data_IF_487941081988
#
_entry.id   IF_487941081988
#
_cell.length_a   1.000
_cell.length_b   1.000
_cell.length_c   1.000
_cell.angle_alpha   90.00
_cell.angle_beta   90.00
_cell.angle_gamma   90.00
#
_symmetry.space_group_name_H-M   'P 1'
#
loop_
_entity.id
_entity.type
_entity.pdbx_description
1 polymer ?
#
# COMPACT_ATOMS: atom_id res chain seq x y z
N UNK A 1 -18.41 -5.82 -5.15
CA UNK A 1 -17.76 -5.00 -4.53
C UNK A 1 -17.51 -5.30 -2.91
N UNK A 2 -18.24 -5.77 -2.53
CA UNK A 2 -17.97 -6.30 -0.99
C UNK A 2 -16.48 -6.70 -0.64
N UNK A 3 -16.18 -7.74 -1.54
CA UNK A 3 -15.11 -8.49 -1.50
C UNK A 3 -13.25 -7.57 -1.57
N UNK A 4 -13.42 -6.67 -2.44
CA UNK A 4 -12.62 -5.70 -3.02
C UNK A 4 -12.73 -4.55 -1.80
N UNK A 5 -13.41 -4.26 -1.21
CA UNK A 5 -12.90 -2.87 0.12
C UNK A 5 -12.67 -4.12 1.31
N UNK A 6 -12.77 -4.94 1.39
CA UNK A 6 -12.65 -5.90 2.61
C UNK A 6 -11.28 -6.36 2.65
N UNK A 7 -11.08 -6.56 1.63
CA UNK A 7 -9.31 -7.02 1.22
C UNK A 7 -8.77 -5.49 1.42
N UNK A 8 -8.81 -4.56 0.95
CA UNK A 8 -8.56 -3.22 1.06
C UNK A 8 -7.98 -2.75 2.71
N UNK A 9 -9.13 -3.15 3.49
CA UNK A 9 -9.09 -2.94 4.73
C UNK A 9 -8.34 -3.67 5.50
N UNK A 10 -8.32 -5.11 5.08
CA UNK A 10 -7.44 -5.95 5.43
C UNK A 10 -5.80 -5.35 5.52
N UNK A 11 -5.42 -5.25 3.86
CA UNK A 11 -4.30 -4.11 4.32
C UNK A 11 -3.65 -3.73 4.50
N UNK A 12 -4.77 -2.49 4.80
CA UNK A 12 -4.57 -1.21 5.72
C UNK A 12 -4.49 -1.63 7.04
N UNK A 13 -5.30 -2.27 7.37
CA UNK A 13 -5.06 -2.90 9.31
C UNK A 13 -3.82 -3.46 9.51
N UNK A 14 -3.03 -3.89 8.46
CA UNK A 14 -1.42 -5.08 8.74
C UNK A 14 -0.41 -4.08 8.44
N UNK A 15 -0.90 -3.11 7.48
CA UNK A 15 -0.12 -2.26 6.98
C UNK A 15 0.65 -1.06 8.16
N UNK A 16 -0.49 -0.97 8.64
CA UNK A 16 -0.97 0.47 9.85
C UNK A 16 0.16 -0.52 11.29
N UNK A 17 -0.44 -1.85 11.61
CA UNK A 17 0.14 -2.93 12.90
C UNK A 17 1.38 -2.65 12.14
N UNK A 18 2.05 -3.17 11.44
CA UNK A 18 3.63 -3.37 11.26
C UNK A 18 4.22 -1.66 11.30
N UNK A 19 3.83 -0.71 10.34
CA UNK A 19 4.33 0.90 10.68
C UNK A 19 4.49 1.33 12.13
N UNK A 20 3.47 0.72 13.06
CA UNK A 20 3.32 1.20 14.48
C UNK A 20 4.27 0.29 15.10
N UNK A 21 4.96 -0.62 14.94
CA UNK A 21 6.19 -1.72 15.33
C UNK A 21 7.37 -1.02 14.70
N UNK A 22 7.34 -0.57 13.36
CA UNK A 22 9.12 0.06 12.97
C UNK A 22 8.82 1.50 13.66
N UNK A 23 7.45 2.23 13.35
CA UNK A 23 8.00 3.48 14.37
C UNK A 23 8.15 3.66 15.87
N UNK A 24 8.00 2.28 16.61
CA UNK A 24 8.55 2.54 18.05
C UNK A 24 10.33 1.83 18.14
N UNK A 25 10.27 0.75 17.10
CA UNK A 25 11.46 0.34 17.08
C UNK A 25 12.65 1.54 16.83
N UNK A 26 11.78 2.22 15.87
CA UNK A 26 13.00 3.23 15.32
C UNK A 26 13.11 4.61 16.14
N UNK A 27 12.62 4.44 17.35
CA UNK A 27 12.73 5.49 17.93
C UNK A 27 13.42 5.07 19.34
N UNK A 28 13.28 3.49 19.58
CA UNK A 28 13.67 2.80 20.56
C UNK A 28 15.46 2.72 19.84
N UNK A 29 15.81 2.77 19.01
CA UNK A 29 17.25 2.65 18.43
C UNK A 29 17.78 3.67 18.21
N UNK A 30 16.92 5.39 18.24
CA UNK A 30 17.56 6.54 18.36
C UNK A 30 17.48 6.81 19.75
N UNK A 31 17.23 6.10 21.12
CA UNK A 31 17.48 6.96 22.17
C UNK A 31 18.37 5.65 22.67
N UNK A 32 18.62 3.93 22.15
CA UNK A 32 19.41 3.36 22.73
C UNK A 32 20.81 3.29 22.08
N UNK A 33 21.22 4.44 21.54
CA UNK A 33 22.58 4.74 20.94
C UNK A 33 23.69 3.34 19.93
N UNK A 34 22.60 3.21 19.11
CA UNK A 34 23.09 3.04 17.68
C UNK A 34 24.18 1.48 17.99
N UNK A 35 24.14 0.70 19.07
CA UNK A 35 24.81 -0.94 18.39
C UNK A 35 23.59 -1.69 18.71
N UNK A 36 22.14 -1.53 18.57
CA UNK A 36 21.72 -2.14 17.72
C UNK A 36 20.79 -1.68 17.15
N UNK A 37 20.65 -1.66 15.28
CA UNK A 37 20.29 -0.98 14.59
C UNK A 37 18.64 -2.30 13.83
N UNK A 38 18.71 -3.48 15.00
CA UNK A 38 17.77 -4.41 14.04
C UNK A 38 16.49 -3.86 14.33
N UNK A 39 15.58 -4.24 13.59
CA UNK A 39 14.13 -4.35 13.88
C UNK A 39 13.44 -5.44 14.88
N UNK A 40 12.82 -5.27 15.76
CA UNK A 40 12.24 -5.86 16.40
C UNK A 40 11.71 -7.50 15.84
N UNK A 41 11.09 -8.72 16.57
CA UNK A 41 11.24 -9.90 16.03
C UNK A 41 9.50 -9.74 15.70
N UNK A 42 9.05 -8.62 16.62
CA UNK A 42 7.52 -8.55 16.81
C UNK A 42 7.35 -7.79 15.28
N UNK A 43 8.35 -6.71 14.37
CA UNK A 43 8.62 -6.42 12.93
C UNK A 43 8.35 -7.20 12.38
N UNK A 44 9.35 -8.78 12.49
CA UNK A 44 9.29 -8.96 11.40
C UNK A 44 7.99 -10.34 11.13
N UNK A 45 7.41 -10.81 12.26
CA UNK A 45 5.97 -11.07 12.55
C UNK A 45 4.96 -10.07 12.12
N UNK A 46 4.93 -9.09 12.16
CA UNK A 46 3.89 -8.40 11.33
C UNK A 46 3.92 -7.72 10.12
N UNK A 47 5.22 -7.62 9.58
CA UNK A 47 5.70 -7.96 7.82
C UNK A 47 5.62 -8.93 7.02
N UNK A 48 5.51 -10.43 7.95
CA UNK A 48 5.21 -11.76 7.58
C UNK A 48 4.00 -11.55 7.45
N UNK A 49 2.72 -11.01 8.17
CA UNK A 49 1.45 -10.98 8.41
C UNK A 49 1.10 -10.94 7.01
N UNK A 50 1.12 -9.25 7.07
CA UNK A 50 1.12 -8.52 6.05
C UNK A 50 1.47 -9.19 4.54
N UNK A 51 2.98 -9.92 4.05
CA UNK A 51 3.10 -10.88 3.36
C UNK A 51 2.15 -11.81 2.70
N UNK A 52 2.08 -12.70 3.84
CA UNK A 52 1.40 -13.97 4.12
C UNK A 52 -0.20 -13.26 3.28
N UNK A 53 -0.79 -12.70 4.29
CA UNK A 53 -1.86 -11.92 3.23
C UNK A 53 -1.98 -11.85 1.52
N UNK A 54 -1.00 -11.06 1.30
CA UNK A 54 -0.94 -10.44 0.06
C UNK A 54 -0.48 -11.48 -1.08
N UNK A 55 0.52 -12.73 -0.10
CA UNK A 55 0.40 -13.63 -1.04
C UNK A 55 -0.95 -14.79 -1.49
N UNK A 56 -1.43 -14.72 -0.58
CA UNK A 56 -3.03 -14.98 -0.42
C UNK A 56 -3.83 -14.57 -1.49
N UNK A 57 -3.50 -13.72 -2.28
CA UNK A 57 -4.78 -12.90 -2.98
C UNK A 57 -4.18 -12.88 -4.71
N UNK A 58 -5.25 -12.78 -5.54
CA UNK A 58 -4.89 -13.07 -6.51
C UNK A 58 -4.30 -11.95 -7.65
N UNK A 59 -3.23 -12.05 -8.66
CA UNK A 59 -2.38 -10.96 -9.19
C UNK A 59 -3.52 -9.59 -9.36
N UNK A 60 -4.53 -9.50 -10.01
CA UNK A 60 -5.35 -8.75 -10.33
C UNK A 60 -5.91 -7.72 -9.46
N UNK A 61 -6.14 -8.23 -7.82
CA UNK A 61 -6.06 -7.89 -6.70
C UNK A 61 -4.91 -7.29 -6.38
N UNK A 62 -3.80 -7.85 -6.09
CA UNK A 62 -2.69 -7.03 -5.91
C UNK A 62 -2.41 -6.00 -6.76
N UNK A 63 -2.60 -6.21 -8.16
CA UNK A 63 -2.62 -5.03 -9.06
C UNK A 63 -3.83 -3.72 -8.78
N UNK A 64 -4.66 -4.06 -8.11
CA UNK A 64 -5.78 -3.13 -8.01
C UNK A 64 -4.89 -2.15 -6.44
N UNK A 65 -4.47 -2.50 -5.63
CA UNK A 65 -3.74 -2.64 -4.01
C UNK A 65 -2.59 -1.76 -4.78
N UNK A 66 -2.07 -2.38 -5.81
CA UNK A 66 -0.82 -0.94 -6.10
C UNK A 66 -1.45 -0.02 -6.37
N UNK A 67 -1.82 -0.27 -7.37
CA UNK A 67 -2.55 0.91 -8.09
C UNK A 67 -2.77 2.03 -7.19
N UNK A 68 -4.30 1.52 -6.16
CA UNK A 68 -4.52 2.31 -5.28
C UNK A 68 -3.22 2.92 -4.18
N UNK A 69 -2.58 2.33 -3.65
CA UNK A 69 -1.33 2.84 -3.38
C UNK A 69 -0.52 4.07 -3.56
N UNK A 70 -0.27 4.12 -5.46
CA UNK A 70 0.25 4.62 -6.09
C UNK A 70 -0.42 5.92 -5.75
N UNK A 71 -1.48 5.91 -6.59
CA UNK A 71 -2.62 6.87 -6.67
C UNK A 71 -2.62 7.58 -5.29
N UNK A 72 -2.83 7.20 -4.57
CA UNK A 72 -3.23 7.64 -2.72
C UNK A 72 -1.55 8.22 -2.43
N UNK A 73 -0.65 7.81 -2.90
CA UNK A 73 0.93 8.29 -2.38
C UNK A 73 0.95 9.32 -3.64
N UNK A 74 0.89 9.64 -4.80
CA UNK A 74 1.42 10.71 -5.94
C UNK A 74 0.17 11.70 -6.36
N UNK A 75 -1.19 11.21 -5.96
CA UNK A 75 -2.41 11.87 -6.31
C UNK A 75 -2.17 13.76 -7.18
N UNK A 76 -1.14 14.03 -6.28
CA UNK A 76 -1.22 15.62 -6.80
C UNK A 76 -0.33 15.49 -8.34
N UNK A 77 0.51 14.43 -8.42
CA UNK A 77 0.87 14.84 -10.43
C UNK A 77 0.02 14.33 -11.12
N UNK A 78 -1.63 13.96 -10.97
CA UNK A 78 -2.83 13.88 -11.82
C UNK A 78 -3.72 14.88 -12.31
N UNK A 79 -3.54 16.45 -11.94
CA UNK A 79 -4.30 17.21 -11.82
C UNK A 79 -5.27 17.51 -12.68
N UNK A 80 -4.80 16.83 -13.98
CA UNK A 80 -5.80 17.29 -15.52
C UNK A 80 -6.75 16.04 -15.89
N UNK A 81 -6.86 15.08 -15.10
CA UNK A 81 -8.05 13.80 -15.34
C UNK A 81 -9.11 13.28 -14.53
N UNK A 82 -9.49 13.38 -14.99
CA UNK A 82 -10.66 12.26 -13.39
C UNK A 82 -10.25 10.75 -12.90
N UNK A 83 -10.78 11.08 -11.56
CA UNK A 83 -10.15 9.94 -10.81
C UNK A 83 -10.43 8.34 -11.57
N UNK A 84 -11.49 8.30 -12.11
CA UNK A 84 -11.68 6.99 -12.90
C UNK A 84 -10.44 6.94 -14.13
N UNK A 85 -10.16 8.24 -14.91
CA UNK A 85 -9.25 7.92 -16.04
C UNK A 85 -8.14 7.46 -14.99
N UNK A 86 -7.45 8.31 -14.29
CA UNK A 86 -6.25 7.95 -13.45
C UNK A 86 -6.18 6.70 -13.16
N UNK A 87 -7.08 5.91 -12.78
CA UNK A 87 -7.09 5.02 -12.03
C UNK A 87 -7.12 3.39 -13.24
N UNK A 88 -7.55 3.64 -14.48
CA UNK A 88 -7.30 3.18 -15.36
C UNK A 88 -6.11 3.35 -16.34
N UNK A 89 -5.85 4.26 -15.87
CA UNK A 89 -4.20 4.92 -16.45
C UNK A 89 -3.31 3.96 -15.87
N UNK A 90 -3.47 4.07 -14.19
CA UNK A 90 -2.22 3.50 -13.64
C UNK A 90 -2.32 1.80 -14.09
N UNK A 91 -3.48 1.46 -13.52
CA UNK A 91 -3.80 -0.07 -13.81
C UNK A 91 -3.06 -0.39 -15.16
N UNK A 92 -3.38 0.36 -16.44
CA UNK A 92 -2.90 -0.31 -17.24
C UNK A 92 -0.95 0.14 -17.42
N UNK A 93 -0.61 1.18 -17.10
CA UNK A 93 0.68 1.82 -16.82
C UNK A 93 1.43 -0.21 -16.22
N UNK A 94 0.56 -0.12 -15.43
CA UNK A 94 1.42 -1.93 -14.57
C UNK A 94 1.47 -2.68 -15.33
N UNK A 95 0.07 -2.94 -16.19
CA UNK A 95 0.17 -3.75 -17.21
C UNK A 95 1.16 -3.76 -17.70
N UNK A 96 1.40 -2.69 -18.26
CA UNK A 96 1.98 -2.74 -19.81
C UNK A 96 3.70 -2.72 -19.94
N UNK A 97 4.21 -1.66 -18.59
CA UNK A 97 5.79 -1.64 -17.82
C UNK A 97 6.22 -3.10 -17.77
N UNK A 98 7.23 -3.36 -18.41
CA UNK A 98 8.05 -4.56 -18.23
C UNK A 98 8.60 -4.93 -16.54
N UNK A 99 8.26 -6.02 -16.06
CA UNK A 99 8.41 -6.35 -14.42
C UNK A 99 7.37 -6.56 -13.19
N UNK A 100 6.16 -5.56 -13.65
CA UNK A 100 4.90 -5.44 -12.92
C UNK A 100 4.03 -6.61 -13.61
N UNK A 101 4.13 -7.76 -14.17
CA UNK A 101 3.41 -8.67 -14.41
C UNK A 101 3.51 -9.94 -13.40
N UNK A 102 4.83 -9.65 -12.32
CA UNK A 102 5.18 -10.68 -11.65
C UNK A 102 4.61 -10.23 -10.24
N UNK A 103 3.75 -11.20 -9.64
CA UNK A 103 2.99 -11.31 -8.32
C UNK A 103 4.16 -10.54 -7.44
N UNK A 104 5.01 -11.45 -7.40
CA UNK A 104 5.87 -11.00 -6.33
C UNK A 104 7.13 -10.25 -6.31
N UNK A 105 7.22 -9.50 -7.32
CA UNK A 105 7.63 -8.55 -7.92
C UNK A 105 6.96 -6.97 -7.52
N UNK A 106 4.93 -7.10 -7.35
CA UNK A 106 4.05 -6.86 -6.74
C UNK A 106 3.84 -6.45 -5.70
N UNK A 107 4.35 -7.27 -4.97
CA UNK A 107 4.22 -7.44 -3.34
C UNK A 107 5.20 -7.15 -2.71
N UNK A 108 6.88 -6.73 -3.51
CA UNK A 108 7.29 -6.77 -2.96
C UNK A 108 7.48 -5.02 -2.74
N UNK A 109 7.23 -4.39 -3.88
CA UNK A 109 7.02 -3.27 -3.84
C UNK A 109 6.00 -2.43 -3.23
N UNK A 110 4.80 -3.33 -2.35
CA UNK A 110 4.44 -2.94 -1.25
C UNK A 110 4.75 -3.22 0.08
N UNK A 111 5.68 -4.11 0.20
CA UNK A 111 6.24 -4.16 1.30
C UNK A 111 6.81 -3.32 1.41
N UNK A 112 7.75 -3.24 0.68
CA UNK A 112 9.19 -1.98 0.73
C UNK A 112 8.66 -0.17 1.15
N UNK A 113 7.14 -0.31 0.87
CA UNK A 113 6.89 1.13 0.86
C UNK A 113 6.25 1.45 2.97
N UNK A 114 6.61 2.19 3.23
CA UNK A 114 6.20 3.12 4.40
C UNK A 114 5.81 4.72 4.32
N UNK A 115 4.93 5.12 4.50
CA UNK A 115 3.74 4.44 5.31
C UNK A 115 2.70 3.84 3.88
N UNK A 116 2.99 2.21 4.00
CA UNK A 116 1.71 1.87 3.23
C UNK A 116 0.16 2.20 3.67
N UNK A 117 -0.08 2.14 4.65
CA UNK A 117 -1.13 2.28 5.14
C UNK A 117 -1.87 3.43 4.96
N UNK A 118 -0.77 4.46 5.04
CA UNK A 118 -1.28 5.86 4.98
C UNK A 118 -1.90 5.97 3.27
N UNK A 119 -0.80 5.93 2.28
CA UNK A 119 -0.83 5.58 0.71
C UNK A 119 -2.15 4.97 0.58
N UNK A 120 -2.67 4.37 1.29
CA UNK A 120 -4.03 3.14 0.56
C UNK A 120 -5.17 4.16 1.61
N UNK A 121 -5.31 4.87 2.88
CA UNK A 121 -6.27 5.63 3.43
C UNK A 121 -6.50 6.95 2.64
N UNK A 122 -5.48 7.57 2.02
CA UNK A 122 -5.37 8.43 1.23
C UNK A 122 -6.16 8.00 -0.12
N UNK A 123 -5.73 7.16 -0.89
CA UNK A 123 -6.90 6.41 -1.59
C UNK A 123 -8.16 6.38 -1.56
N UNK A 124 -8.34 5.82 -0.80
CA UNK A 124 -10.09 5.93 -0.03
C UNK A 124 -10.59 7.96 0.01
N UNK A 125 -9.76 8.22 0.68
CA UNK A 125 -10.14 10.10 0.72
C UNK A 125 -10.37 10.52 -0.80
N UNK A 126 -9.11 10.53 -1.00
CA UNK A 126 -9.49 10.76 -3.07
C UNK A 126 -10.69 10.56 -4.00
N UNK A 127 -10.91 8.93 -3.36
CA UNK A 127 -12.25 8.37 -4.36
C UNK A 127 -13.53 9.03 -3.64
N UNK A 128 -13.69 9.13 -2.68
CA UNK A 128 -14.47 9.86 -1.93
C UNK A 128 -14.57 11.27 -2.05
N UNK A 129 -13.69 12.26 -2.25
CA UNK A 129 -13.76 13.70 -2.70
C UNK A 129 -14.03 13.64 -4.16
N UNK A 130 -13.79 12.78 -5.16
CA UNK A 130 -14.02 13.06 -6.75
C UNK A 130 -15.09 12.04 -7.02
N UNK A 131 -15.76 11.52 -6.48
CA UNK A 131 -17.09 10.56 -6.37
C UNK A 131 -18.09 11.45 -5.94
N UNK A 132 -18.24 11.92 -4.77
CA UNK A 132 -19.24 12.93 -4.23
C UNK A 132 -19.58 14.43 -4.93
N UNK A 133 -18.13 14.46 -5.75
CA UNK A 133 -18.68 15.85 -6.77
C UNK A 133 -19.10 15.41 -8.34
N UNK A 134 -19.73 14.85 -7.93
CA UNK A 134 -20.36 14.02 -9.40
C UNK A 134 -22.29 13.72 -9.98
N UNK A 135 -22.52 14.45 -8.65
CA UNK A 135 -23.84 14.62 -8.49
C UNK A 135 -24.17 16.55 -9.19
#
# INVERSE_FOLDING_TARGET
MDNEYNVLSDVIELARDRRRVEERDSNDIIFSSLENTELSEEYYSKNKNLEDHLINLDIEVIRSLITSMYLGRDWYTFEDKSFEDNYIWMKNHLKTTGGWNDKSILINQMLEKSPLDVYLENYIDIKKKYHSNSN
#
